data_IF_970804112907
#
_entry.id   IF_970804112907
#
_cell.length_a   1.000
_cell.length_b   1.000
_cell.length_c   1.000
_cell.angle_alpha   90.00
_cell.angle_beta   90.00
_cell.angle_gamma   90.00
#
_symmetry.space_group_name_H-M   'P 1'
#
loop_
_entity.id
_entity.type
_entity.pdbx_description
1 polymer ?
#
# COMPACT_ATOMS: atom_id res chain seq x y z
N UNK A 1 -21.93 -34.33 17.60
CA UNK A 1 -21.50 -32.99 17.14
C UNK A 1 -22.40 -32.24 17.80
N UNK A 2 -21.87 -31.62 18.80
CA UNK A 2 -22.38 -29.81 18.91
C UNK A 2 -21.86 -28.79 18.27
N UNK A 3 -22.44 -28.50 17.19
CA UNK A 3 -22.01 -27.18 16.29
C UNK A 3 -21.47 -26.04 17.32
N UNK A 4 -20.47 -25.40 16.86
CA UNK A 4 -19.86 -24.41 17.78
C UNK A 4 -20.98 -23.22 16.85
N UNK A 5 -21.51 -22.02 18.27
CA UNK A 5 -22.58 -21.49 18.12
C UNK A 5 -22.06 -20.21 16.75
N UNK A 6 -22.80 -20.08 15.75
CA UNK A 6 -22.44 -19.45 14.24
C UNK A 6 -21.19 -17.76 15.28
N UNK A 7 -20.03 -17.30 14.61
CA UNK A 7 -19.53 -16.46 14.82
C UNK A 7 -20.45 -15.30 14.70
N UNK A 8 -20.40 -14.00 15.64
CA UNK A 8 -21.27 -12.84 15.56
C UNK A 8 -19.98 -12.22 15.66
N UNK A 9 -19.84 -11.45 14.30
CA UNK A 9 -18.84 -10.98 14.12
C UNK A 9 -19.51 -9.27 14.81
N UNK A 10 -18.24 -8.69 15.98
CA UNK A 10 -18.40 -7.63 16.82
C UNK A 10 -18.27 -6.35 15.85
N UNK A 11 -18.87 -5.13 16.14
CA UNK A 11 -18.23 -4.02 15.58
C UNK A 11 -16.75 -3.95 16.55
N UNK A 12 -15.83 -3.22 16.20
CA UNK A 12 -15.13 -2.68 16.32
C UNK A 12 -14.11 -1.02 15.95
N UNK A 13 -13.35 -1.15 17.04
CA UNK A 13 -12.97 0.54 16.92
C UNK A 13 -11.26 0.46 17.31
N UNK A 14 -10.82 1.04 16.36
CA UNK A 14 -8.92 0.50 16.35
C UNK A 14 -8.38 1.63 16.16
N UNK A 15 -7.15 1.98 17.02
CA UNK A 15 -6.50 2.96 16.30
C UNK A 15 -5.08 2.09 15.84
N UNK A 16 -4.59 2.92 14.59
CA UNK A 16 -3.07 1.99 14.42
C UNK A 16 -1.83 3.20 14.40
N UNK A 17 -0.73 2.39 13.84
CA UNK A 17 0.14 3.45 13.76
C UNK A 17 1.01 2.54 12.84
N UNK A 18 0.87 3.34 11.35
CA UNK A 18 1.64 2.42 10.33
C UNK A 18 3.10 3.24 10.13
N UNK A 19 3.80 2.52 10.05
CA UNK A 19 5.15 2.53 8.99
C UNK A 19 5.85 1.96 8.20
N UNK A 20 5.96 2.99 7.28
CA UNK A 20 6.67 2.51 6.08
C UNK A 20 7.97 2.91 5.76
N UNK A 21 8.99 2.01 5.46
CA UNK A 21 10.20 2.51 5.68
C UNK A 21 10.44 1.90 4.11
N UNK A 22 11.39 2.77 3.56
CA UNK A 22 11.64 2.22 1.66
C UNK A 22 13.09 2.97 1.75
N UNK A 23 14.15 1.87 1.69
CA UNK A 23 15.82 1.84 1.33
C UNK A 23 16.16 1.61 0.18
N UNK A 24 16.73 2.41 -0.87
CA UNK A 24 17.19 2.26 -2.54
C UNK A 24 18.62 2.56 -2.72
N UNK A 25 19.01 1.31 -3.14
CA UNK A 25 20.67 1.56 -3.20
C UNK A 25 20.96 1.51 -5.06
N UNK A 26 21.36 2.81 -5.38
CA UNK A 26 21.47 2.90 -6.47
C UNK A 26 23.26 3.27 -6.73
N UNK A 27 24.12 2.30 -7.35
CA UNK A 27 25.09 2.11 -7.78
C UNK A 27 26.11 3.21 -6.31
N UNK A 28 25.85 2.06 -5.66
CA UNK A 28 26.33 2.08 -4.01
C UNK A 28 25.96 3.60 -3.43
N UNK A 29 24.74 4.47 -3.83
CA UNK A 29 24.41 5.50 -3.32
C UNK A 29 22.88 4.71 -2.54
N UNK A 30 22.78 5.31 -1.39
CA UNK A 30 21.60 4.82 -0.71
C UNK A 30 20.12 5.81 -0.45
N UNK A 31 19.63 6.03 -1.16
CA UNK A 31 18.17 6.74 -0.70
C UNK A 31 17.59 5.86 0.43
N UNK A 32 17.06 7.13 0.80
CA UNK A 32 15.98 6.35 2.36
C UNK A 32 14.48 7.47 2.58
N UNK A 33 13.22 6.85 2.12
CA UNK A 33 11.94 7.03 2.26
C UNK A 33 11.34 6.63 3.26
N UNK A 34 11.08 7.50 4.17
CA UNK A 34 10.00 6.83 5.81
C UNK A 34 8.71 7.70 5.53
N UNK A 35 7.52 7.03 5.60
CA UNK A 35 6.29 7.51 6.13
C UNK A 35 5.41 7.18 7.00
N UNK A 36 4.93 8.03 8.15
CA UNK A 36 4.54 7.45 9.34
C UNK A 36 2.99 8.18 9.42
N UNK A 37 2.10 7.06 9.60
CA UNK A 37 0.77 8.16 9.85
C UNK A 37 -0.24 7.37 11.10
N UNK A 38 -0.88 8.06 11.78
CA UNK A 38 -1.59 7.41 12.87
C UNK A 38 -3.16 6.87 11.64
N UNK A 39 -3.80 6.20 12.27
CA UNK A 39 -4.75 5.42 11.40
C UNK A 39 -6.25 5.25 12.37
N UNK A 40 -7.47 5.60 12.40
CA UNK A 40 -8.55 5.24 13.08
C UNK A 40 -9.27 4.40 11.91
N UNK A 41 -9.87 2.98 12.47
CA UNK A 41 -10.69 2.40 11.47
C UNK A 41 -11.78 2.05 12.39
N UNK A 42 -13.17 1.93 12.26
CA UNK A 42 -14.32 1.51 12.70
C UNK A 42 -14.49 -0.28 11.37
N UNK A 43 -15.30 -0.85 12.24
CA UNK A 43 -15.23 -2.46 11.47
C UNK A 43 -16.79 -2.41 12.15
N UNK A 44 -17.90 -2.61 11.05
CA UNK A 44 -18.89 -3.57 11.41
C UNK A 44 -19.27 -4.33 10.53
N UNK A 45 -19.98 -5.19 11.23
CA UNK A 45 -20.71 -6.79 10.06
C UNK A 45 -21.99 -5.99 9.11
N UNK A 46 -22.08 -6.14 8.45
CA UNK A 46 -23.33 -6.11 7.43
C UNK A 46 -23.78 -7.02 6.57
N UNK A 47 -24.52 -7.57 7.38
CA UNK A 47 -24.90 -9.16 6.18
C UNK A 47 -23.80 -10.10 6.09
N UNK A 48 -23.25 -10.51 4.99
CA UNK A 48 -22.20 -11.12 4.43
C UNK A 48 -20.85 -10.37 4.61
N UNK A 49 -20.64 -9.34 4.96
CA UNK A 49 -19.62 -8.47 4.76
C UNK A 49 -19.53 -7.66 5.50
N UNK A 50 -18.16 -7.10 5.67
CA UNK A 50 -18.10 -6.12 6.96
C UNK A 50 -17.75 -4.72 5.74
N UNK A 51 -18.62 -3.66 6.76
CA UNK A 51 -18.47 -1.75 6.73
C UNK A 51 -17.67 -1.60 6.97
N UNK A 52 -15.83 -1.16 6.54
CA UNK A 52 -14.96 -0.33 7.64
C UNK A 52 -14.71 1.10 6.58
N UNK A 53 -15.03 1.91 7.89
CA UNK A 53 -14.98 3.33 8.03
C UNK A 53 -12.62 3.43 8.14
N UNK A 54 -12.52 4.35 7.66
CA UNK A 54 -10.91 4.57 8.07
C UNK A 54 -10.50 5.73 7.54
N UNK A 55 -10.23 6.12 8.56
CA UNK A 55 -9.24 7.54 8.67
C UNK A 55 -7.91 7.56 8.96
N UNK A 56 -7.37 8.74 8.03
CA UNK A 56 -5.96 8.64 8.40
C UNK A 56 -5.56 9.98 8.69
N UNK A 57 -4.95 10.71 9.21
CA UNK A 57 -4.22 11.89 10.22
C UNK A 57 -3.02 11.70 10.67
N UNK A 58 -2.35 12.50 10.78
CA UNK A 58 -0.76 13.11 11.71
C UNK A 58 0.05 12.48 10.29
N UNK A 59 -0.02 12.03 9.12
CA UNK A 59 1.09 11.76 8.08
C UNK A 59 2.24 12.26 8.56
N UNK A 60 3.38 11.86 8.61
CA UNK A 60 4.47 12.64 8.47
C UNK A 60 5.66 11.95 7.50
N UNK A 61 6.54 12.63 6.60
CA UNK A 61 7.63 12.25 5.43
C UNK A 61 9.42 12.32 6.20
N UNK A 62 9.63 11.62 6.11
CA UNK A 62 11.14 11.97 6.00
C UNK A 62 11.62 10.68 4.94
N UNK A 63 12.81 11.84 4.22
CA UNK A 63 13.50 11.33 3.16
C UNK A 63 14.79 11.82 2.73
N UNK A 64 15.53 11.17 2.46
CA UNK A 64 17.19 11.97 2.18
C UNK A 64 17.15 12.79 0.56
N UNK A 65 16.26 12.77 -0.22
CA UNK A 65 15.85 13.39 -1.23
C UNK A 65 14.81 14.11 -1.61
N UNK A 66 13.77 13.74 -0.87
CA UNK A 66 12.72 14.93 -0.71
C UNK A 66 13.18 16.26 -0.86
N UNK A 67 12.71 17.08 -1.25
CA UNK A 67 12.71 18.53 -0.30
C UNK A 67 11.44 18.74 0.01
N UNK A 68 11.65 19.64 1.19
CA UNK A 68 10.12 20.32 1.93
C UNK A 68 8.78 20.46 0.76
N UNK A 69 8.92 21.17 -0.33
CA UNK A 69 7.99 21.18 -1.06
C UNK A 69 7.35 19.81 -1.73
N UNK A 70 8.40 19.32 -1.73
CA UNK A 70 7.85 18.06 -2.60
C UNK A 70 6.73 17.30 -0.93
N UNK A 71 7.53 17.14 0.21
CA UNK A 71 6.62 16.59 1.29
C UNK A 71 5.29 17.35 1.56
N UNK A 72 5.26 18.36 1.18
CA UNK A 72 4.22 19.16 1.43
C UNK A 72 3.21 18.55 0.36
N UNK A 73 3.43 18.52 -0.97
CA UNK A 73 3.01 17.71 -1.65
C UNK A 73 2.19 16.56 -1.64
N UNK A 74 3.01 15.85 -1.12
CA UNK A 74 3.09 14.33 -0.53
C UNK A 74 1.84 14.11 0.40
N UNK A 75 2.04 14.91 1.40
CA UNK A 75 1.18 15.25 2.40
C UNK A 75 -0.13 15.72 2.15
N UNK A 76 -0.37 16.59 1.10
CA UNK A 76 -1.61 16.70 0.36
C UNK A 76 -2.33 16.07 -0.62
N UNK A 77 -1.41 15.38 -1.13
CA UNK A 77 -2.10 14.21 -2.09
C UNK A 77 -2.38 13.19 -0.67
N UNK A 78 -2.39 12.34 0.40
CA UNK A 78 -2.53 11.70 1.49
C UNK A 78 -4.05 11.93 1.60
N UNK A 79 -4.13 13.62 1.86
CA UNK A 79 -5.58 13.74 1.92
C UNK A 79 -6.91 13.63 0.78
N UNK A 80 -6.56 12.81 -0.25
CA UNK A 80 -7.47 12.28 -0.72
C UNK A 80 -8.38 11.23 -0.57
N UNK A 81 -6.99 10.62 -0.05
CA UNK A 81 -7.50 9.11 0.47
C UNK A 81 -7.45 9.15 2.38
N UNK A 82 -7.68 10.15 2.98
CA UNK A 82 -7.53 10.22 4.29
C UNK A 82 -8.73 9.71 4.98
N UNK A 83 -10.35 10.04 4.09
CA UNK A 83 -11.63 9.31 4.34
C UNK A 83 -12.16 8.50 3.89
N UNK A 84 -11.86 7.16 3.98
CA UNK A 84 -12.66 5.68 2.97
C UNK A 84 -13.54 5.48 3.72
N UNK A 85 -14.45 4.80 3.06
CA UNK A 85 -15.23 3.89 3.56
C UNK A 85 -16.00 2.74 2.72
N UNK A 86 -15.59 1.47 2.78
CA UNK A 86 -15.37 0.26 2.70
C UNK A 86 -16.03 -0.85 2.51
N UNK A 87 -16.59 -1.71 1.71
CA UNK A 87 -16.86 -2.84 2.13
C UNK A 87 -15.81 -3.93 1.56
N UNK A 88 -16.03 -4.42 2.64
CA UNK A 88 -14.95 -6.30 2.70
C UNK A 88 -15.41 -7.14 3.05
N UNK A 89 -14.97 -7.96 2.29
CA UNK A 89 -15.65 -9.28 2.13
C UNK A 89 -14.57 -10.59 3.29
N UNK A 90 -15.68 -11.49 3.91
CA UNK A 90 -15.31 -11.95 5.14
C UNK A 90 -13.60 -12.96 5.21
N UNK A 91 -13.52 -12.73 3.83
CA UNK A 91 -11.97 -13.37 3.46
C UNK A 91 -11.26 -11.76 2.82
N UNK A 92 -11.50 -10.91 3.78
CA UNK A 92 -10.73 -9.94 3.55
C UNK A 92 -10.35 -8.97 2.49
N UNK A 93 -11.02 -9.30 0.97
CA UNK A 93 -11.39 -8.62 0.22
C UNK A 93 -12.17 -7.32 0.00
N UNK A 94 -11.25 -6.14 -0.62
CA UNK A 94 -11.85 -4.93 -0.70
C UNK A 94 -12.89 -5.10 -1.51
N UNK A 95 -14.07 -5.30 -1.64
CA UNK A 95 -15.47 -6.09 -2.48
C UNK A 95 -15.77 -4.24 -3.27
N UNK A 96 -15.97 -3.17 -2.33
CA UNK A 96 -16.70 -2.07 -3.08
C UNK A 96 -15.51 -0.46 -2.18
N UNK A 97 -15.88 0.45 -2.49
CA UNK A 97 -15.53 1.80 -2.20
C UNK A 97 -17.15 2.68 -2.38
N UNK A 98 -17.42 2.93 -1.35
CA UNK A 98 -18.64 3.43 -0.90
C UNK A 98 -18.33 5.02 -1.15
N UNK A 99 -17.85 5.63 -1.02
CA UNK A 99 -17.80 7.34 -0.58
C UNK A 99 -16.75 7.72 -1.67
N UNK A 100 -16.71 7.56 -3.07
CA UNK A 100 -16.05 7.21 -4.06
C UNK A 100 -16.02 8.77 -5.16
N UNK A 101 -17.29 9.16 -4.74
CA UNK A 101 -17.53 10.73 -5.30
C UNK A 101 -17.00 11.52 -4.48
N UNK A 102 -17.19 11.43 -2.95
CA UNK A 102 -16.25 12.70 -2.58
C UNK A 102 -14.51 12.37 -2.67
N UNK A 103 -14.21 11.22 -2.68
CA UNK A 103 -12.63 11.14 -2.98
C UNK A 103 -12.90 11.84 -4.58
N UNK A 104 -13.07 11.48 -5.29
CA UNK A 104 -12.89 12.27 -6.63
C UNK A 104 -13.08 13.80 -6.40
N UNK A 105 -14.29 14.24 -5.67
CA UNK A 105 -14.10 15.68 -5.53
C UNK A 105 -12.96 16.08 -5.07
N UNK A 106 -12.65 15.73 -4.02
CA UNK A 106 -11.34 16.04 -2.95
C UNK A 106 -10.56 16.33 -3.95
N UNK A 107 -9.92 15.04 -4.78
CA UNK A 107 -9.00 14.64 -5.47
C UNK A 107 -8.64 16.01 -7.03
N UNK A 108 -10.10 16.42 -7.24
CA UNK A 108 -10.40 17.87 -8.44
C UNK A 108 -9.70 18.95 -7.56
N UNK A 109 -10.49 19.21 -6.50
CA UNK A 109 -10.60 20.44 -5.72
C UNK A 109 -8.44 20.83 -5.49
N UNK A 110 -7.84 19.52 -4.60
CA UNK A 110 -6.48 19.26 -4.34
C UNK A 110 -5.68 19.58 -5.92
N UNK A 111 -5.63 18.66 -6.89
CA UNK A 111 -5.31 19.03 -8.17
C UNK A 111 -5.05 20.10 -8.76
N UNK A 112 -6.45 20.46 -8.86
CA UNK A 112 -6.57 21.83 -9.24
C UNK A 112 -5.99 23.01 -8.59
N UNK A 113 -6.04 23.24 -7.58
CA UNK A 113 -4.98 23.88 -6.46
C UNK A 113 -3.51 23.77 -7.01
N UNK A 114 -3.02 22.94 -7.30
CA UNK A 114 -1.93 21.88 -7.40
C UNK A 114 -1.49 22.94 -9.16
N UNK A 115 -2.36 22.61 -9.69
CA UNK A 115 -2.00 23.18 -11.29
C UNK A 115 -2.20 24.53 -11.27
N UNK A 116 -2.64 25.34 -10.40
CA UNK A 116 -2.61 26.73 -10.24
C UNK A 116 -1.13 26.84 -9.84
N UNK A 117 -0.60 26.45 -8.85
CA UNK A 117 0.50 27.06 -7.82
C UNK A 117 1.83 26.24 -8.22
N UNK A 118 1.75 25.03 -9.20
CA UNK A 118 2.94 24.52 -9.85
C UNK A 118 2.93 24.49 -11.29
N UNK A 119 3.62 25.67 -11.74
CA UNK A 119 3.76 25.86 -13.32
C UNK A 119 4.85 25.25 -13.84
N UNK A 120 4.56 24.60 -14.61
CA UNK A 120 5.72 23.31 -15.57
C UNK A 120 5.30 22.09 -16.29
N UNK A 121 5.54 22.38 -17.69
CA UNK A 121 5.17 20.71 -18.20
C UNK A 121 4.70 19.76 -17.74
N UNK A 122 6.46 19.26 -16.84
CA UNK A 122 6.30 18.01 -16.25
C UNK A 122 5.00 18.03 -15.28
N UNK A 123 5.07 19.14 -14.02
CA UNK A 123 4.13 19.33 -13.14
C UNK A 123 2.26 19.16 -13.68
N UNK A 124 1.98 19.62 -14.49
CA UNK A 124 0.78 19.91 -15.29
C UNK A 124 0.50 18.24 -16.05
N UNK A 125 1.54 17.50 -16.61
CA UNK A 125 1.42 16.31 -16.95
C UNK A 125 1.17 15.02 -15.91
N UNK A 126 1.90 15.13 -14.81
CA UNK A 126 1.58 14.80 -13.68
C UNK A 126 0.42 14.98 -12.84
N UNK A 127 -0.11 16.19 -12.42
CA UNK A 127 -1.20 16.42 -12.44
C UNK A 127 -2.66 15.98 -13.42
N UNK A 128 -2.60 16.41 -14.49
CA UNK A 128 -3.32 15.22 -15.29
C UNK A 128 -3.70 14.05 -15.33
N UNK A 129 -2.69 13.20 -15.15
CA UNK A 129 -2.29 11.63 -14.23
C UNK A 129 -3.03 10.95 -13.36
N UNK A 130 -2.69 11.95 -12.29
CA UNK A 130 -3.39 12.14 -11.17
C UNK A 130 -4.79 12.60 -11.11
N UNK A 131 -5.57 13.29 -12.36
CA UNK A 131 -6.60 13.76 -12.40
C UNK A 131 -7.53 12.11 -13.23
N UNK A 132 -6.61 11.46 -14.21
CA UNK A 132 -7.20 10.51 -14.67
C UNK A 132 -6.91 9.58 -13.76
N UNK A 133 -6.33 9.25 -13.17
CA UNK A 133 -6.27 8.12 -11.90
C UNK A 133 -7.37 8.01 -11.28
N UNK A 134 -7.61 9.07 -10.39
CA UNK A 134 -8.89 9.49 -9.58
C UNK A 134 -10.37 9.46 -10.43
N UNK A 135 -10.25 9.99 -11.63
CA UNK A 135 -11.91 9.68 -12.40
C UNK A 135 -12.80 8.19 -12.52
N UNK A 136 -11.50 7.10 -12.16
CA UNK A 136 -11.74 6.00 -12.05
C UNK A 136 -11.70 5.16 -10.91
N UNK A 137 -13.11 4.51 -10.28
CA UNK A 137 -12.74 3.53 -8.93
C UNK A 137 -12.09 2.93 -8.87
N UNK A 138 -12.32 1.71 -10.08
CA UNK A 138 -11.32 0.85 -10.63
C UNK A 138 -9.79 1.09 -10.27
N UNK A 139 -9.03 1.92 -10.39
CA UNK A 139 -7.87 2.28 -10.08
C UNK A 139 -7.43 2.81 -8.72
N UNK A 140 -8.90 3.38 -8.04
CA UNK A 140 -8.38 3.80 -6.89
C UNK A 140 -8.32 2.55 -5.55
N UNK A 141 -9.08 1.75 -6.09
CA UNK A 141 -9.58 0.38 -5.20
C UNK A 141 -8.54 -0.42 -5.46
N UNK A 142 -8.37 -0.48 -6.45
CA UNK A 142 -6.64 -1.25 -6.88
C UNK A 142 -5.24 -0.64 -6.39
N UNK A 143 -5.14 0.29 -6.32
CA UNK A 143 -4.12 1.06 -5.69
C UNK A 143 -4.20 0.94 -3.95
N UNK A 144 -5.46 0.80 -3.77
CA UNK A 144 -5.93 0.63 -1.97
C UNK A 144 -5.11 -0.64 -1.40
N UNK A 145 -5.29 -1.80 -2.44
CA UNK A 145 -5.39 -3.10 -2.20
C UNK A 145 -3.89 -3.39 -2.36
N UNK A 146 -2.91 -2.75 -3.24
CA UNK A 146 -1.38 -2.23 -3.70
C UNK A 146 -0.60 -1.92 -2.08
N UNK A 147 0.08 -2.64 -1.36
CA UNK A 147 1.19 -1.69 -0.72
C UNK A 147 0.50 -0.75 0.29
N UNK A 148 -0.01 -0.70 0.94
CA UNK A 148 -0.36 0.48 1.82
C UNK A 148 -0.91 -0.05 2.91
N UNK A 149 -0.83 1.05 4.15
CA UNK A 149 -1.70 0.74 5.14
C UNK A 149 -3.09 -0.14 4.96
N UNK A 150 -3.59 0.08 3.85
CA UNK A 150 -4.91 -0.60 4.03
C UNK A 150 -4.64 -1.81 3.50
N UNK A 151 -3.99 -2.38 3.09
CA UNK A 151 -3.24 -3.57 2.04
C UNK A 151 -2.90 -4.70 3.13
N UNK A 152 -2.46 -3.46 4.52
CA UNK A 152 -1.97 -4.28 5.55
C UNK A 152 -3.03 -4.84 6.34
N UNK A 153 -4.38 -3.54 6.27
CA UNK A 153 -5.86 -4.00 7.34
C UNK A 153 -6.46 -4.93 6.69
N UNK A 154 -5.99 -5.61 5.00
CA UNK A 154 -6.56 -6.67 4.59
C UNK A 154 -5.84 -7.83 4.82
N UNK A 155 -5.79 -8.82 6.10
CA UNK A 155 -5.19 -10.00 5.81
C UNK A 155 -5.76 -10.67 4.85
N UNK A 156 -4.97 -11.52 3.90
CA UNK A 156 -5.24 -12.70 2.83
C UNK A 156 -5.96 -13.92 4.40
N UNK A 157 -6.79 -14.39 4.56
CA UNK A 157 -7.91 -14.32 5.24
C UNK A 157 -8.12 -16.54 4.76
N UNK A 158 -8.34 -16.43 3.14
CA UNK A 158 -7.74 -17.74 2.77
C UNK A 158 -6.53 -18.31 2.24
N UNK A 159 -6.04 -19.64 2.06
CA UNK A 159 -4.85 -19.95 1.56
C UNK A 159 -4.79 -19.96 -0.13
N UNK A 160 -6.12 -19.01 -0.99
CA UNK A 160 -5.61 -18.89 -2.21
C UNK A 160 -5.08 -17.96 -2.59
N UNK A 161 -3.95 -18.07 -3.32
CA UNK A 161 -3.32 -16.79 -4.11
C UNK A 161 -3.99 -16.03 -4.57
N UNK A 162 -3.44 -14.30 -4.01
CA UNK A 162 -4.01 -13.63 -4.21
C UNK A 162 -2.42 -12.59 -5.32
N UNK A 163 -3.81 -12.12 -6.10
CA UNK A 163 -2.71 -11.10 -7.41
C UNK A 163 -3.05 -9.53 -6.69
N UNK A 164 -1.28 -9.20 -6.39
CA UNK A 164 -1.27 -7.74 -5.68
C UNK A 164 -0.15 -7.31 -6.88
N UNK A 165 -1.07 -5.98 -7.66
CA UNK A 165 -1.43 -5.37 -8.64
C UNK A 165 -0.44 -3.95 -8.54
N UNK A 166 0.22 -3.43 -9.28
CA UNK A 166 0.73 -1.90 -8.95
C UNK A 166 2.00 -1.99 -8.06
N UNK A 167 2.94 -2.84 -7.74
CA UNK A 167 3.61 -3.16 -7.01
C UNK A 167 5.10 -1.96 -7.55
N UNK A 168 5.20 -0.98 -6.76
CA UNK A 168 6.13 -0.12 -7.28
C UNK A 168 7.93 -0.60 -6.65
N UNK A 169 8.00 -1.44 -7.37
CA UNK A 169 9.08 -2.31 -6.78
C UNK A 169 10.60 -1.57 -7.31
N UNK A 170 10.34 -0.53 -8.73
CA UNK A 170 11.38 0.19 -9.18
C UNK A 170 10.66 1.41 -9.89
N UNK A 171 10.96 1.54 -8.86
CA UNK A 171 10.58 3.64 -9.86
C UNK A 171 9.09 3.59 -10.37
N UNK A 172 9.02 4.14 -11.42
CA UNK A 172 7.33 4.19 -11.96
C UNK A 172 7.28 3.28 -12.36
N UNK A 173 8.27 1.76 -12.46
CA UNK A 173 7.34 0.24 -13.61
C UNK A 173 6.69 -0.06 -12.02
N UNK A 174 5.28 -0.53 -12.47
CA UNK A 174 4.28 -1.70 -11.54
C UNK A 174 4.56 -2.48 -11.86
N UNK A 175 5.23 -3.68 -10.80
CA UNK A 175 5.08 -5.23 -10.97
C UNK A 175 3.88 -5.70 -10.82
N UNK A 176 3.58 -7.39 -10.65
CA UNK A 176 2.29 -7.93 -10.21
C UNK A 176 2.97 -9.02 -9.67
N UNK A 177 2.69 -9.27 -8.60
CA UNK A 177 3.38 -10.47 -7.55
C UNK A 177 1.61 -11.47 -7.61
N UNK A 178 3.00 -12.11 -7.34
CA UNK A 178 1.58 -13.28 -6.46
C UNK A 178 1.66 -13.87 -4.92
N UNK A 179 0.92 -13.61 -3.82
CA UNK A 179 1.04 -13.88 -3.11
C UNK A 179 0.62 -14.86 -2.91
N UNK A 180 0.82 -15.56 -1.40
CA UNK A 180 0.29 -16.96 -1.11
C UNK A 180 0.25 -16.51 0.79
N UNK A 181 -0.48 -16.73 1.01
CA UNK A 181 -0.75 -16.79 2.54
C UNK A 181 -1.05 -18.74 3.23
N UNK A 182 -1.01 -18.21 4.88
CA UNK A 182 -0.78 -19.90 5.14
C UNK A 182 -0.95 -20.02 6.99
N UNK A 183 -2.31 -19.81 7.17
CA UNK A 183 -2.42 -19.58 8.47
C UNK A 183 -1.11 -20.41 9.53
N UNK A 184 -0.74 -19.89 10.61
CA UNK A 184 0.02 -20.89 11.25
C UNK A 184 -0.71 -21.24 12.62
N UNK A 185 -1.13 -20.20 13.15
CA UNK A 185 -2.63 -20.22 13.96
C UNK A 185 -2.98 -20.04 13.79
N UNK A 186 -4.94 -19.90 14.64
CA UNK A 186 -5.42 -19.10 14.35
C UNK A 186 -5.64 -17.68 14.35
N UNK A 187 -4.54 -17.44 15.33
CA UNK A 187 -4.45 -15.80 14.75
C UNK A 187 -3.22 -15.46 14.48
N UNK A 188 -2.59 -15.82 13.39
CA UNK A 188 -1.61 -15.66 13.09
C UNK A 188 -1.20 -16.35 11.84
N UNK A 189 -0.99 -15.29 10.52
CA UNK A 189 -0.99 -15.35 8.91
C UNK A 189 0.21 -15.20 8.93
N UNK A 190 1.08 -16.38 7.50
CA UNK A 190 2.61 -16.03 7.58
C UNK A 190 1.72 -15.88 5.41
N UNK A 191 2.44 -14.58 5.48
CA UNK A 191 2.07 -14.09 3.75
C UNK A 191 4.02 -14.59 2.92
N UNK A 192 3.63 -14.94 1.81
CA UNK A 192 4.89 -15.03 0.96
C UNK A 192 4.18 -14.45 -0.29
N UNK A 193 4.87 -14.03 -1.13
CA UNK A 193 5.21 -13.92 -2.25
C UNK A 193 6.59 -13.66 -3.76
N UNK A 194 6.28 -13.77 -5.36
CA UNK A 194 6.69 -14.27 -6.09
C UNK A 194 6.07 -13.27 -7.21
N UNK A 195 6.96 -12.75 -7.85
CA UNK A 195 7.08 -12.04 -9.50
C UNK A 195 6.09 -12.89 -10.17
N UNK A 196 4.63 -12.46 -10.77
CA UNK A 196 4.09 -13.20 -11.41
C UNK A 196 4.47 -12.68 -12.87
N UNK A 197 5.01 -11.48 -13.32
CA UNK A 197 5.27 -11.00 -14.81
C UNK A 197 6.10 -10.95 -14.74
N UNK A 198 6.99 -11.23 -15.76
CA UNK A 198 8.67 -10.98 -16.55
C UNK A 198 7.94 -9.30 -17.43
N UNK A 199 8.94 -8.56 -16.89
CA UNK A 199 8.46 -6.59 -17.57
C UNK A 199 9.30 -7.31 -18.80
N UNK A 200 8.86 -6.38 -19.38
CA UNK A 200 9.92 -6.20 -21.27
C UNK A 200 11.18 -6.01 -20.31
N UNK A 201 12.22 -6.35 -20.79
CA UNK A 201 13.16 -6.06 -20.21
C UNK A 201 13.65 -4.58 -20.78
N UNK A 202 13.33 -4.45 -21.72
CA UNK A 202 13.65 -3.45 -22.38
C UNK A 202 12.82 -1.64 -21.60
N UNK A 203 11.71 -1.85 -21.59
CA UNK A 203 11.58 -0.54 -20.26
C UNK A 203 11.75 -0.88 -18.88
N UNK A 204 12.87 -2.02 -18.25
CA UNK A 204 13.71 -1.91 -17.58
C UNK A 204 14.96 -1.16 -17.62
N UNK A 205 15.48 -1.77 -18.64
CA UNK A 205 16.70 -1.08 -19.56
C UNK A 205 16.70 0.23 -19.43
N UNK A 206 15.64 0.84 -20.30
CA UNK A 206 15.21 1.96 -20.83
C UNK A 206 15.69 3.03 -19.03
N UNK A 207 14.81 2.60 -18.12
CA UNK A 207 14.97 2.91 -16.81
C UNK A 207 15.76 3.07 -16.09
N UNK A 208 16.84 2.15 -16.50
CA UNK A 208 17.92 1.94 -15.75
C UNK A 208 19.37 2.99 -16.38
N UNK A 209 18.89 3.21 -17.66
CA UNK A 209 19.82 4.08 -18.34
C UNK A 209 19.44 5.84 -17.70
N UNK A 210 18.14 5.82 -18.04
CA UNK A 210 17.65 7.23 -17.69
C UNK A 210 18.11 7.40 -16.07
N UNK A 211 17.95 6.69 -15.01
CA UNK A 211 18.92 6.52 -13.77
C UNK A 211 20.51 6.23 -13.51
N UNK A 212 20.68 6.24 -14.84
CA UNK A 212 22.58 5.92 -14.17
C UNK A 212 22.42 4.62 -14.08
N UNK A 213 22.16 3.48 -13.65
CA UNK A 213 22.08 2.94 -12.94
C UNK A 213 22.63 1.59 -13.98
N UNK A 214 23.80 1.12 -13.33
CA UNK A 214 24.71 0.19 -14.47
C UNK A 214 24.41 -1.55 -14.31
N UNK A 215 23.43 -1.70 -15.13
CA UNK A 215 23.09 -3.05 -15.83
C UNK A 215 24.12 -3.81 -17.05
N UNK A 216 23.57 -5.26 -16.53
CA UNK A 216 24.57 -6.06 -17.71
C UNK A 216 22.81 -6.34 -18.41
N UNK A 217 23.23 -6.76 -19.66
CA UNK A 217 22.51 -7.40 -20.77
C UNK A 217 21.47 -8.42 -19.96
N UNK A 218 22.24 -9.42 -19.06
CA UNK A 218 21.65 -10.84 -18.89
C UNK A 218 21.16 -10.17 -17.38
N UNK A 219 21.21 -9.30 -17.05
CA UNK A 219 20.19 -8.45 -15.26
C UNK A 219 18.90 -8.98 -15.79
N UNK A 220 18.54 -9.27 -14.81
CA UNK A 220 16.81 -9.48 -14.67
C UNK A 220 16.33 -9.42 -13.49
N UNK A 221 15.08 -8.70 -13.34
CA UNK A 221 14.62 -7.97 -12.06
C UNK A 221 14.47 -9.40 -11.13
N UNK A 222 14.79 -9.80 -9.84
CA UNK A 222 14.53 -10.24 -8.78
C UNK A 222 13.90 -9.84 -7.54
N UNK A 223 12.87 -10.54 -6.90
CA UNK A 223 12.25 -10.47 -5.51
C UNK A 223 12.87 -11.55 -4.50
N UNK A 224 13.81 -11.32 -3.81
CA UNK A 224 15.21 -11.71 -3.06
C UNK A 224 14.08 -12.41 -1.64
N UNK A 225 13.07 -11.79 -1.68
CA UNK A 225 12.64 -11.44 -0.14
C UNK A 225 10.84 -11.11 -0.36
N UNK A 226 9.99 -11.49 -0.34
CA UNK A 226 8.65 -10.74 -0.12
C UNK A 226 8.10 -12.31 1.33
N UNK A 227 8.46 -11.53 2.38
CA UNK A 227 7.71 -11.69 3.68
C UNK A 227 7.01 -10.90 4.49
N UNK A 228 5.60 -11.43 4.92
CA UNK A 228 5.15 -11.03 5.97
C UNK A 228 4.36 -11.41 7.58
N UNK A 229 3.47 -11.17 7.72
CA UNK A 229 3.28 -11.92 8.98
C UNK A 229 1.83 -10.89 9.70
N UNK A 230 0.90 -11.62 10.18
CA UNK A 230 0.01 -10.90 10.28
C UNK A 230 -0.45 -11.66 12.09
N UNK A 231 -0.60 -10.84 12.93
CA UNK A 231 -1.73 -11.26 13.90
C UNK A 231 -2.71 -11.23 14.24
N UNK A 232 -3.49 -11.30 14.67
CA UNK A 232 -4.90 -11.31 14.50
C UNK A 232 -5.48 -11.07 16.46
N UNK A 233 -6.71 -10.45 16.14
CA UNK A 233 -7.34 -10.54 17.52
C UNK A 233 -8.32 -11.80 17.49
N UNK A 234 -8.70 -12.13 18.58
CA UNK A 234 -9.96 -13.49 18.57
C UNK A 234 -11.33 -13.07 17.77
N UNK A 235 -11.18 -11.72 17.47
CA UNK A 235 -12.35 -11.70 16.93
C UNK A 235 -11.78 -11.37 15.44
N UNK A 236 -10.90 -11.45 14.54
CA UNK A 236 -10.31 -11.82 13.49
C UNK A 236 -9.72 -10.02 13.11
N UNK A 237 -10.01 -8.51 13.81
CA UNK A 237 -9.44 -7.66 12.93
C UNK A 237 -7.83 -7.82 13.49
N UNK A 238 -7.40 -6.85 12.44
CA UNK A 238 -5.62 -7.01 12.50
C UNK A 238 -5.05 -6.75 13.98
N UNK A 239 -3.93 -7.32 15.27
CA UNK A 239 -3.69 -6.43 15.62
C UNK A 239 -2.41 -6.08 15.29
N UNK A 240 -1.54 -6.85 14.96
CA UNK A 240 -0.57 -5.99 13.82
C UNK A 240 0.03 -6.96 12.78
N UNK A 241 0.55 -6.41 11.74
CA UNK A 241 0.89 -6.88 10.41
C UNK A 241 2.29 -6.21 10.16
N UNK A 242 3.13 -6.99 9.71
CA UNK A 242 4.44 -6.63 8.99
C UNK A 242 4.67 -7.37 7.71
N UNK A 243 5.37 -6.44 6.82
CA UNK A 243 5.73 -6.91 5.31
C UNK A 243 7.23 -6.45 4.96
N UNK A 244 7.74 -7.52 4.31
CA UNK A 244 9.28 -6.74 3.94
C UNK A 244 9.17 -7.69 2.79
N UNK A 245 9.80 -6.62 1.50
CA UNK A 245 10.26 -6.68 0.75
C UNK A 245 11.53 -6.34 0.28
N UNK A 246 12.30 -7.04 -0.56
CA UNK A 246 13.74 -7.04 -1.03
C UNK A 246 13.38 -7.26 -2.35
N UNK A 247 13.87 -6.51 -3.28
CA UNK A 247 14.11 -6.46 -4.61
C UNK A 247 15.28 -5.82 -5.24
N UNK A 248 16.11 -6.78 -6.28
CA UNK A 248 17.19 -6.09 -6.96
C UNK A 248 17.14 -6.50 -8.55
N UNK A 249 17.80 -5.55 -9.57
CA UNK A 249 18.45 -5.56 -10.80
C UNK A 249 19.23 -5.67 -10.66
N UNK A 250 20.03 -6.46 -11.34
CA UNK A 250 21.66 -6.32 -11.54
C UNK A 250 22.15 -6.27 -10.49
N UNK A 251 23.32 -5.78 -10.04
CA UNK A 251 24.58 -5.58 -8.74
C UNK A 251 23.90 -4.19 -8.35
N UNK A 252 23.47 -3.64 -9.30
CA UNK A 252 23.87 -2.12 -8.81
C UNK A 252 22.55 -1.62 -8.43
N UNK A 253 21.39 -1.98 -8.57
CA UNK A 253 19.81 -1.66 -7.85
C UNK A 253 19.68 -2.75 -6.93
N UNK A 254 19.05 -2.67 -5.67
CA UNK A 254 18.42 -2.95 -4.50
C UNK A 254 17.40 -1.76 -3.73
N UNK A 255 16.40 -2.91 -3.55
CA UNK A 255 15.43 -1.73 -2.93
C UNK A 255 14.57 -2.77 -1.76
N UNK A 256 14.45 -2.13 -0.52
CA UNK A 256 14.39 -2.94 0.37
C UNK A 256 13.10 -1.79 0.96
N UNK A 257 11.87 -2.36 1.01
CA UNK A 257 10.50 -1.90 1.72
C UNK A 257 10.51 -2.55 2.53
N UNK A 258 9.42 -1.89 3.66
CA UNK A 258 9.25 -2.64 4.76
C UNK A 258 8.24 -1.50 5.66
N UNK A 259 6.79 -2.73 5.46
CA UNK A 259 5.86 -1.90 6.02
C UNK A 259 5.94 -2.42 7.36
N UNK A 260 4.76 -1.90 8.49
CA UNK A 260 4.58 -2.57 10.25
C UNK A 260 2.82 -1.38 10.19
N UNK A 261 2.49 -2.55 11.04
CA UNK A 261 1.16 -1.65 11.22
C UNK A 261 0.99 -2.23 12.61
N UNK A 262 0.50 -1.51 13.74
CA UNK A 262 0.36 -1.91 14.70
C UNK A 262 -0.75 -1.15 15.74
N UNK A 263 -1.14 -1.55 16.43
CA UNK A 263 -2.32 -0.98 17.22
C UNK A 263 -2.45 -0.58 18.16
N UNK A 264 -2.34 0.63 18.38
CA UNK A 264 -2.39 1.85 19.53
C UNK A 264 -2.87 1.63 20.78
N UNK A 265 -3.04 1.50 22.04
CA UNK A 265 -3.56 1.35 23.19
C UNK A 265 -3.61 2.90 23.54
N UNK A 266 -5.15 3.30 24.01
CA UNK A 266 -5.67 4.65 23.80
C UNK A 266 -5.01 5.90 24.87
N UNK A 267 -3.72 5.58 25.23
CA UNK A 267 -2.96 5.99 26.12
C UNK A 267 -1.81 6.77 25.37
N UNK A 268 -1.23 6.03 24.27
CA UNK A 268 -0.56 6.47 23.04
C UNK A 268 -0.99 7.53 21.82
N UNK A 269 -2.27 8.22 21.95
CA UNK A 269 -3.04 9.06 21.10
C UNK A 269 -2.52 10.39 21.33
#
# INVERSE_FOLDING_TARGET
MTSAPPYKPKTTQQFYRFLQEEQTLINSMEERNDKTALIYCTRYPVKEFFNVGWETFKTQYWSTRMSETDKILHKKLDLITSNLQMIISPQGTLHDLTNVIEIQKKADRILNDFSHKYLGGNAQKLFKAYQNYYAHKRNIMSSLCSYSAIGLLLPPYTAVPREVKNAKLMESILFTLQEKSKPITDTEIKITGKLQEQHELSDLQALAELRKIKIKKQDIPKLELYEGIYHLQPDKPVKSASLSIHFSFGENYKKIIRYTLNTLIYEEI
#
